data_IF_103523643781
#
_entry.id   IF_103523643781
#
_cell.length_a   1.000
_cell.length_b   1.000
_cell.length_c   1.000
_cell.angle_alpha   90.00
_cell.angle_beta   90.00
_cell.angle_gamma   90.00
#
_symmetry.space_group_name_H-M   'P 1'
#
loop_
_entity.id
_entity.type
_entity.pdbx_description
1 polymer ?
#
# COMPACT_ATOMS: atom_id res chain seq x y z
N UNK A 1 -5.02 42.74 3.72
CA UNK A 1 -3.84 41.95 3.52
C UNK A 1 -3.76 40.57 4.85
N UNK A 2 -4.82 40.53 5.55
CA UNK A 2 -4.70 39.67 7.09
C UNK A 2 -5.74 38.52 6.51
N UNK A 3 -6.81 38.69 5.60
CA UNK A 3 -8.05 37.76 5.42
C UNK A 3 -7.50 37.08 4.12
N UNK A 4 -6.58 36.67 3.66
CA UNK A 4 -5.69 36.02 2.22
C UNK A 4 -4.78 35.10 3.44
N UNK A 5 -4.32 35.17 4.31
CA UNK A 5 -3.49 34.69 4.84
C UNK A 5 -3.73 33.45 5.91
N UNK A 6 -5.16 33.96 6.63
CA UNK A 6 -6.46 32.93 7.11
C UNK A 6 -6.55 32.30 6.06
N UNK A 7 -7.22 32.30 5.15
CA UNK A 7 -7.94 31.59 4.36
C UNK A 7 -6.61 30.82 3.36
N UNK A 8 -5.68 30.63 3.36
CA UNK A 8 -4.26 29.83 2.78
C UNK A 8 -3.84 29.40 4.27
N UNK A 9 -3.79 29.78 5.08
CA UNK A 9 -3.62 28.01 6.23
C UNK A 9 -4.90 27.50 6.35
N UNK A 10 -6.04 27.76 6.39
CA UNK A 10 -6.80 27.26 6.42
C UNK A 10 -7.02 26.02 5.51
N UNK A 11 -7.08 26.31 4.04
CA UNK A 11 -6.56 25.19 2.84
C UNK A 11 -5.56 24.45 2.98
N UNK A 12 -4.06 24.94 3.77
CA UNK A 12 -3.00 24.17 3.86
C UNK A 12 -3.62 23.22 4.98
N UNK A 13 -4.25 23.46 6.41
CA UNK A 13 -5.03 22.64 7.37
C UNK A 13 -5.72 21.73 6.57
N UNK A 14 -6.84 22.15 5.49
CA UNK A 14 -7.84 20.89 5.29
C UNK A 14 -7.37 20.15 4.73
N UNK A 15 -5.98 20.56 3.59
CA UNK A 15 -5.37 19.37 3.16
C UNK A 15 -3.98 18.54 3.69
N UNK A 16 -3.92 18.98 4.18
CA UNK A 16 -2.78 17.91 5.49
C UNK A 16 -3.40 17.07 6.62
N UNK A 17 -4.59 17.68 6.39
CA UNK A 17 -6.07 16.55 7.47
C UNK A 17 -6.10 15.37 6.68
N UNK A 18 -6.88 15.59 5.52
CA UNK A 18 -6.97 14.46 4.77
C UNK A 18 -5.95 13.66 4.02
N UNK A 19 -5.07 14.41 3.38
CA UNK A 19 -3.58 13.48 3.32
C UNK A 19 -3.74 12.69 4.87
N UNK A 20 -3.25 12.91 6.13
CA UNK A 20 -3.42 12.41 7.20
C UNK A 20 -4.47 11.25 7.21
N UNK A 21 -5.39 11.61 6.89
CA UNK A 21 -7.06 10.81 7.07
C UNK A 21 -6.29 9.34 5.87
N UNK A 22 -5.93 9.78 4.88
CA UNK A 22 -5.68 9.17 4.02
C UNK A 22 -4.95 7.67 4.35
N UNK A 23 -4.17 8.07 5.13
CA UNK A 23 -2.78 7.30 5.34
C UNK A 23 -2.93 6.03 6.96
N UNK A 24 -4.13 6.94 7.95
CA UNK A 24 -4.80 6.33 8.80
C UNK A 24 -5.53 5.59 8.60
N UNK A 25 -6.47 5.23 7.68
CA UNK A 25 -7.49 4.58 6.68
C UNK A 25 -6.79 3.26 6.47
N UNK A 26 -5.99 3.76 5.75
CA UNK A 26 -5.42 2.33 5.29
C UNK A 26 -4.57 0.95 6.40
N UNK A 27 -3.86 1.48 7.73
CA UNK A 27 -3.12 1.50 8.48
C UNK A 27 -4.37 1.00 9.47
N UNK A 28 -5.30 1.46 9.67
CA UNK A 28 -6.98 1.04 10.27
C UNK A 28 -7.34 -0.47 9.61
N UNK A 29 -7.81 -0.18 8.07
CA UNK A 29 -7.91 -1.53 7.71
C UNK A 29 -7.20 -2.88 7.43
N UNK A 30 -6.02 -2.64 7.08
CA UNK A 30 -4.57 -3.64 8.05
C UNK A 30 -4.71 -4.20 9.10
N UNK A 31 -5.33 -3.07 9.86
CA UNK A 31 -5.36 -3.95 11.45
C UNK A 31 -6.76 -4.79 11.81
N UNK A 32 -7.33 -4.01 11.27
CA UNK A 32 -8.82 -4.73 11.74
C UNK A 32 -9.38 -6.27 10.61
N UNK A 33 -8.52 -6.00 9.71
CA UNK A 33 -8.65 -6.92 8.82
C UNK A 33 -7.46 -8.30 9.31
N UNK A 34 -6.80 -7.90 10.04
CA UNK A 34 -5.19 -9.05 10.40
C UNK A 34 -4.78 -9.27 9.32
N UNK A 35 -4.41 -8.48 8.13
CA UNK A 35 -3.87 -8.08 7.45
C UNK A 35 -2.26 -8.92 6.92
N UNK A 36 -1.42 -8.24 8.04
CA UNK A 36 -0.10 -8.76 8.36
C UNK A 36 -0.04 -10.06 9.46
N UNK A 37 -0.87 -10.72 9.99
CA UNK A 37 -0.76 -12.16 10.32
C UNK A 37 -1.34 -13.32 9.33
N UNK A 38 -1.73 -13.05 7.87
CA UNK A 38 -2.28 -13.68 7.54
C UNK A 38 -1.21 -14.16 6.49
N UNK A 39 -0.24 -13.95 6.31
CA UNK A 39 1.21 -14.49 5.57
C UNK A 39 2.09 -14.19 6.63
N UNK A 40 3.32 -15.23 6.40
CA UNK A 40 4.03 -15.62 7.10
C UNK A 40 5.41 -14.62 6.52
N UNK A 41 6.42 -14.42 7.17
CA UNK A 41 7.28 -13.19 7.20
C UNK A 41 8.43 -13.98 6.23
N UNK A 42 8.78 -14.95 5.76
CA UNK A 42 9.60 -15.44 4.81
C UNK A 42 8.85 -15.06 2.96
N UNK A 43 7.25 -15.14 3.27
CA UNK A 43 6.42 -15.14 1.98
C UNK A 43 6.24 -13.58 2.04
N UNK A 44 6.14 -12.34 2.94
CA UNK A 44 6.40 -11.33 2.67
C UNK A 44 7.79 -10.80 2.30
N UNK A 45 8.83 -11.23 2.66
CA UNK A 45 10.01 -11.49 2.01
C UNK A 45 10.22 -11.47 0.58
N UNK A 46 9.50 -12.66 0.50
CA UNK A 46 9.89 -13.52 -0.79
C UNK A 46 8.53 -12.61 -1.86
N UNK A 47 7.45 -12.15 -1.47
CA UNK A 47 6.89 -11.31 -2.34
C UNK A 47 7.20 -9.69 -2.77
N UNK A 48 8.01 -8.89 -1.66
CA UNK A 48 8.49 -7.79 -1.90
C UNK A 48 10.17 -7.96 -2.61
N UNK A 49 10.68 -8.98 -2.49
CA UNK A 49 12.57 -9.15 -3.80
C UNK A 49 11.78 -9.47 -4.59
N UNK A 50 10.20 -10.23 -4.85
CA UNK A 50 9.88 -10.25 -6.49
C UNK A 50 9.56 -9.46 -7.10
N UNK A 51 8.44 -8.59 -5.94
CA UNK A 51 8.25 -6.96 -7.08
C UNK A 51 9.59 -6.40 -7.80
N UNK A 52 10.04 -6.72 -6.85
CA UNK A 52 12.08 -6.20 -7.53
C UNK A 52 13.04 -6.64 -8.17
N UNK A 53 12.89 -7.91 -8.03
CA UNK A 53 13.91 -8.37 -8.68
C UNK A 53 13.47 -9.67 -9.46
N UNK A 54 12.51 -10.62 -8.71
CA UNK A 54 12.89 -12.02 -9.51
C UNK A 54 11.63 -12.31 -10.56
N UNK A 55 9.89 -11.27 -10.29
CA UNK A 55 9.10 -11.36 -10.72
C UNK A 55 8.08 -12.75 -10.91
N UNK A 56 8.93 -13.90 -9.75
CA UNK A 56 8.06 -14.82 -9.51
C UNK A 56 8.34 -15.32 -8.09
N UNK A 57 7.39 -15.65 -7.79
CA UNK A 57 7.20 -16.29 -5.85
C UNK A 57 7.05 -18.23 -5.56
N UNK A 58 7.14 -18.73 -4.71
CA UNK A 58 7.17 -20.23 -5.03
C UNK A 58 5.60 -20.44 -4.46
N UNK A 59 5.28 -22.11 -4.73
CA UNK A 59 4.38 -22.09 -4.51
C UNK A 59 3.10 -21.51 -3.31
N UNK A 60 4.27 -22.19 -2.30
CA UNK A 60 3.84 -22.13 -1.14
C UNK A 60 3.40 -20.62 -0.82
N UNK A 61 4.02 -19.69 -1.04
CA UNK A 61 3.99 -17.85 -0.38
C UNK A 61 2.92 -17.60 -1.54
N UNK A 62 2.24 -18.21 -2.51
CA UNK A 62 0.76 -18.55 -3.79
C UNK A 62 -0.29 -18.19 -3.30
N UNK A 63 -0.38 -19.37 -2.21
CA UNK A 63 -1.18 -19.94 -1.15
C UNK A 63 -1.71 -18.40 -0.04
N UNK A 64 -0.61 -18.66 0.37
CA UNK A 64 -0.34 -17.41 1.67
C UNK A 64 -1.00 -15.98 0.96
N UNK A 65 -0.48 -15.52 -0.69
CA UNK A 65 -0.76 -14.14 -0.67
C UNK A 65 -2.25 -14.58 -1.16
N UNK A 66 -2.85 -15.68 -2.04
CA UNK A 66 -4.17 -15.74 -2.06
C UNK A 66 -5.28 -15.75 -1.10
N UNK A 67 -4.69 -16.11 0.37
CA UNK A 67 -5.75 -16.12 1.18
C UNK A 67 -5.50 -15.24 2.24
N UNK A 68 -4.34 -13.51 1.71
CA UNK A 68 -4.65 -12.55 2.11
C UNK A 68 -6.30 -11.53 1.38
N UNK A 69 -6.91 -12.11 0.93
CA UNK A 69 -7.45 -11.72 0.21
C UNK A 69 -7.70 -9.83 -0.74
N UNK A 70 -8.61 -9.69 -1.40
CA UNK A 70 -8.95 -8.62 -2.07
C UNK A 70 -8.66 -7.37 -1.35
N UNK A 71 -9.00 -7.14 0.32
CA UNK A 71 -9.37 -5.71 1.39
C UNK A 71 -7.78 -5.68 1.84
N UNK A 72 -6.82 -7.05 1.96
CA UNK A 72 -5.56 -6.73 2.70
C UNK A 72 -4.44 -6.44 1.53
N UNK A 73 -4.75 -6.82 0.38
CA UNK A 73 -4.17 -6.57 -1.36
C UNK A 73 -4.24 -4.80 -1.54
N UNK A 74 -5.12 -4.79 -1.30
CA UNK A 74 -5.49 -3.14 -2.09
C UNK A 74 -4.94 -2.01 -0.48
N UNK A 75 -5.27 -2.71 0.57
CA UNK A 75 -4.28 -1.49 1.27
C UNK A 75 -2.90 -1.97 1.98
N UNK A 76 -2.53 -2.52 1.48
CA UNK A 76 -1.20 -2.73 1.63
C UNK A 76 -0.52 -2.30 0.60
N UNK A 77 -0.82 -2.32 -0.72
CA UNK A 77 -0.44 -1.87 -1.76
C UNK A 77 -0.58 -0.51 -2.07
N UNK A 78 -1.77 0.15 -1.25
CA UNK A 78 -1.69 1.78 -0.93
C UNK A 78 -1.01 2.52 -0.02
N UNK A 79 -0.49 1.56 0.89
CA UNK A 79 0.40 1.83 1.82
C UNK A 79 1.94 2.10 1.56
N UNK A 80 2.37 1.03 0.56
CA UNK A 80 3.76 0.85 0.16
C UNK A 80 3.70 1.92 -0.77
N UNK A 81 2.52 2.66 -1.83
CA UNK A 81 2.59 3.72 -2.74
C UNK A 81 2.89 5.24 -1.61
N UNK A 82 1.78 5.13 -0.58
CA UNK A 82 2.40 5.97 0.14
C UNK A 82 3.44 6.48 1.15
N UNK A 83 4.02 4.93 1.33
CA UNK A 83 5.47 5.24 1.65
C UNK A 83 6.67 5.74 1.42
N UNK A 84 6.99 6.91 2.00
CA UNK A 84 8.40 7.94 1.67
C UNK A 84 10.00 7.01 1.02
N UNK A 85 9.86 6.13 1.17
CA UNK A 85 10.74 4.91 1.13
C UNK A 85 10.86 4.67 -0.79
N UNK A 86 9.55 4.76 -1.29
CA UNK A 86 9.31 4.13 -2.58
C UNK A 86 8.57 5.60 -3.56
N UNK A 87 8.90 6.83 -3.03
CA UNK A 87 8.25 7.99 -3.65
C UNK A 87 9.28 8.23 -4.87
N UNK A 88 10.24 7.86 -4.83
CA UNK A 88 11.15 7.88 -6.27
C UNK A 88 10.89 6.81 -7.16
N UNK A 89 10.22 5.39 -6.55
CA UNK A 89 9.78 4.60 -7.73
C UNK A 89 8.57 4.85 -8.71
N UNK A 90 9.15 4.66 -9.87
CA UNK A 90 7.56 4.54 -10.76
C UNK A 90 6.50 3.84 -10.13
N UNK A 91 5.24 4.49 -9.90
CA UNK A 91 4.31 4.03 -9.06
C UNK A 91 3.88 2.99 -10.45
N UNK A 92 3.39 3.39 -11.21
CA UNK A 92 2.79 2.02 -12.37
C UNK A 92 3.59 0.71 -12.41
N UNK A 93 4.99 0.80 -12.43
CA UNK A 93 6.39 -0.54 -12.27
C UNK A 93 5.82 -1.36 -11.18
N UNK A 94 5.64 -0.75 -9.94
CA UNK A 94 5.44 -1.57 -8.59
C UNK A 94 3.59 -1.89 -8.65
N UNK A 95 3.01 -1.04 -8.93
CA UNK A 95 1.82 -1.86 -9.76
C UNK A 95 2.08 -3.00 -10.27
N UNK A 96 2.13 -2.44 -11.91
CA UNK A 96 2.08 -3.59 -13.12
C UNK A 96 2.47 -5.02 -12.26
N UNK A 97 3.79 -5.10 -11.33
CA UNK A 97 4.60 -6.12 -10.78
C UNK A 97 3.82 -6.85 -9.68
N UNK A 98 2.99 -6.21 -9.01
CA UNK A 98 2.15 -6.48 -8.17
C UNK A 98 0.93 -7.13 -8.71
N UNK A 99 0.33 -6.84 -9.81
CA UNK A 99 -0.69 -7.76 -10.13
C UNK A 99 0.08 -8.32 -11.11
N UNK A 100 1.01 -8.72 -11.46
CA UNK A 100 1.71 -10.01 -11.77
C UNK A 100 2.07 -10.83 -11.36
N UNK A 101 2.27 -10.76 -10.32
CA UNK A 101 2.16 -11.43 -8.91
C UNK A 101 0.75 -11.72 -8.11
N UNK A 102 -0.51 -11.54 -8.37
CA UNK A 102 -1.48 -11.57 -8.19
C UNK A 102 -1.79 -10.50 -6.75
N UNK A 103 -0.55 -10.16 -6.04
CA UNK A 103 -1.02 -8.92 -4.91
C UNK A 103 -2.09 -7.85 -5.18
N UNK A 104 -2.36 -7.71 -6.22
CA UNK A 104 -3.74 -6.40 -6.44
C UNK A 104 -4.57 -7.19 -7.44
N UNK A 105 -6.08 -7.18 -7.58
CA UNK A 105 -6.98 -7.27 -8.34
C UNK A 105 -7.28 -6.47 -9.12
N UNK A 106 -7.74 -5.92 -10.32
CA UNK A 106 -7.65 -4.59 -11.17
C UNK A 106 -9.15 -4.93 -11.42
N UNK A 107 -10.12 -5.41 -10.77
CA UNK A 107 -11.71 -5.44 -10.93
C UNK A 107 -12.41 -5.46 -9.74
#
# INVERSE_FOLDING_TARGET
MASLNVYSILVVLFITCRAVIATKENDQIIKENNCETKMGFPCVLEAFTSIFKTGSISKKCCVELVVLGKVCHSALVKRTLENPLFKDLNPATIIERAFRLGIISLH
#
